data_IF_486160442401
#
_entry.id   IF_486160442401
#
_cell.length_a   1.000
_cell.length_b   1.000
_cell.length_c   1.000
_cell.angle_alpha   90.00
_cell.angle_beta   90.00
_cell.angle_gamma   90.00
#
_symmetry.space_group_name_H-M   'P 1'
#
loop_
_entity.id
_entity.type
_entity.pdbx_description
1 polymer ?
#
# COMPACT_ATOMS: atom_id res chain seq x y z
N UNK A 1 -6.35 21.26 5.24
CA UNK A 1 -5.41 20.88 4.66
C UNK A 1 -5.19 19.22 4.02
N UNK A 2 -4.94 19.04 3.16
CA UNK A 2 -4.98 17.67 2.12
C UNK A 2 -3.60 17.26 2.99
N UNK A 3 -4.03 16.09 3.66
CA UNK A 3 -2.40 15.43 4.16
C UNK A 3 -2.10 14.34 2.75
N UNK A 4 -0.59 14.43 2.91
CA UNK A 4 -0.02 14.35 1.48
C UNK A 4 0.76 13.18 2.11
N UNK A 5 0.76 12.11 1.47
CA UNK A 5 1.84 10.71 1.65
C UNK A 5 2.95 11.04 0.86
N UNK A 6 3.64 10.41 1.74
CA UNK A 6 5.45 10.72 1.69
C UNK A 6 6.35 9.16 1.17
N UNK A 7 7.00 9.19 0.60
CA UNK A 7 8.35 7.88 0.24
C UNK A 7 9.57 8.58 0.70
N UNK A 8 10.43 8.10 2.01
CA UNK A 8 10.98 8.33 2.24
C UNK A 8 12.48 7.78 1.84
N UNK A 9 13.37 7.75 1.08
CA UNK A 9 14.39 7.28 0.65
C UNK A 9 15.36 6.74 1.81
N UNK A 10 15.26 5.26 1.81
CA UNK A 10 15.72 4.91 2.91
C UNK A 10 17.49 4.28 2.55
N UNK A 11 18.21 4.36 1.52
CA UNK A 11 19.15 4.12 0.82
C UNK A 11 19.25 4.37 -0.76
N UNK A 12 20.66 4.22 -1.45
CA UNK A 12 21.11 4.51 -2.57
C UNK A 12 21.38 5.63 -2.39
N UNK A 13 21.49 6.59 -3.82
CA UNK A 13 22.16 7.66 -4.05
C UNK A 13 21.07 8.76 -3.38
N UNK A 14 19.95 8.94 -3.38
CA UNK A 14 19.42 9.54 -3.05
C UNK A 14 18.70 9.42 -1.64
N UNK A 15 19.59 8.80 -0.42
CA UNK A 15 19.04 8.64 0.70
C UNK A 15 18.61 9.45 1.50
N UNK A 16 17.88 9.47 2.59
CA UNK A 16 16.99 10.81 3.29
C UNK A 16 16.18 11.64 2.28
N UNK A 17 15.91 11.27 0.63
CA UNK A 17 15.32 12.21 -0.18
C UNK A 17 13.54 11.70 0.15
N UNK A 18 13.22 12.98 -0.04
CA UNK A 18 11.48 13.12 0.84
C UNK A 18 10.54 13.26 -0.65
N UNK A 19 9.78 12.14 -1.44
CA UNK A 19 8.55 12.40 -2.22
C UNK A 19 7.53 12.89 -1.92
N UNK A 20 6.47 13.47 -1.83
CA UNK A 20 5.05 13.80 -1.56
C UNK A 20 4.53 13.10 -2.79
N UNK A 21 3.43 12.26 -2.74
CA UNK A 21 2.55 11.72 -3.33
C UNK A 21 1.10 12.93 -3.75
N UNK A 22 1.39 13.60 -4.21
CA UNK A 22 0.33 14.53 -4.49
C UNK A 22 -0.54 13.98 -5.96
N UNK A 23 -0.28 13.27 -6.19
CA UNK A 23 -1.48 12.86 -7.77
C UNK A 23 -2.17 11.57 -7.26
N UNK A 24 -3.27 11.69 -7.74
CA UNK A 24 -4.16 10.71 -7.64
C UNK A 24 -3.24 8.96 -8.34
N UNK A 25 -2.31 9.24 -9.09
CA UNK A 25 -1.46 8.31 -9.93
C UNK A 25 -0.16 8.50 -9.94
N UNK A 26 1.16 8.49 -8.53
CA UNK A 26 2.47 8.84 -8.54
C UNK A 26 3.59 7.55 -9.15
N UNK A 27 3.83 7.77 -10.58
CA UNK A 27 4.56 6.88 -11.00
C UNK A 27 6.07 6.70 -10.68
N UNK A 28 6.76 5.61 -10.29
CA UNK A 28 7.83 4.92 -10.00
C UNK A 28 8.87 4.44 -10.84
N UNK A 29 9.84 5.08 -11.55
CA UNK A 29 10.82 3.76 -12.41
C UNK A 29 11.99 4.67 -12.86
N UNK A 30 12.72 4.52 -13.10
CA UNK A 30 13.82 5.18 -13.79
C UNK A 30 13.87 6.29 -15.30
N UNK A 31 12.51 6.04 -15.55
CA UNK A 31 12.58 6.70 -16.22
C UNK A 31 12.21 8.46 -16.08
N UNK A 32 12.87 9.26 -16.75
CA UNK A 32 13.15 11.00 -16.47
C UNK A 32 11.24 11.04 -16.20
N UNK A 33 10.39 10.68 -16.91
CA UNK A 33 9.07 11.32 -17.12
C UNK A 33 8.17 10.26 -15.68
N UNK A 34 8.83 9.58 -14.69
CA UNK A 34 8.34 8.97 -13.49
C UNK A 34 8.03 10.11 -12.69
N UNK A 35 6.84 9.99 -11.78
CA UNK A 35 7.51 11.38 -10.83
C UNK A 35 8.26 11.03 -9.80
N UNK A 36 8.31 10.06 -9.68
CA UNK A 36 9.17 9.34 -8.85
C UNK A 36 10.64 8.68 -9.25
N UNK A 37 11.55 9.33 -9.93
CA UNK A 37 12.86 8.86 -10.74
C UNK A 37 13.73 8.47 -9.39
N UNK A 38 13.54 6.71 -9.81
CA UNK A 38 14.90 5.76 -9.63
C UNK A 38 16.16 5.70 -9.85
N UNK A 39 17.17 6.28 -9.04
CA UNK A 39 18.48 6.39 -10.02
C UNK A 39 19.25 4.86 -9.05
N UNK A 40 18.29 3.59 -9.89
CA UNK A 40 19.01 2.66 -9.84
C UNK A 40 18.72 1.78 -10.80
N UNK A 41 20.01 1.30 -11.39
CA UNK A 41 20.34 0.85 -12.84
C UNK A 41 19.30 -0.64 -12.71
N UNK A 42 18.67 -1.56 -11.94
CA UNK A 42 17.72 -2.43 -11.55
C UNK A 42 16.55 -2.15 -11.92
N UNK A 43 15.86 -1.10 -11.82
CA UNK A 43 14.84 -0.31 -11.88
C UNK A 43 14.20 -0.11 -13.22
N UNK A 44 13.22 -1.15 -13.71
CA UNK A 44 12.74 -0.95 -14.86
C UNK A 44 11.98 0.75 -15.24
N UNK A 45 11.97 1.06 -16.25
CA UNK A 45 11.73 2.17 -16.71
C UNK A 45 10.09 2.67 -15.91
N UNK A 46 9.39 2.00 -16.38
CA UNK A 46 8.38 2.00 -15.76
C UNK A 46 7.89 0.94 -14.55
N UNK A 47 8.02 1.13 -13.37
CA UNK A 47 8.12 0.26 -12.28
C UNK A 47 7.25 -0.36 -11.81
N UNK A 48 6.70 0.69 -11.16
CA UNK A 48 5.53 0.53 -10.12
C UNK A 48 4.76 2.30 -9.95
N UNK A 49 3.39 2.05 -9.80
CA UNK A 49 3.00 3.48 -9.08
C UNK A 49 2.27 3.12 -8.10
N UNK A 50 2.13 4.42 -7.54
CA UNK A 50 1.25 4.29 -6.08
C UNK A 50 0.27 4.89 -6.29
N UNK A 51 -1.19 4.39 -6.27
CA UNK A 51 -2.01 4.94 -6.21
C UNK A 51 -3.11 5.82 -5.07
N UNK A 52 -3.37 6.99 -4.64
CA UNK A 52 -4.21 7.62 -4.00
C UNK A 52 -6.06 7.25 -3.85
N UNK A 53 -6.44 6.43 -3.29
CA UNK A 53 -7.98 5.65 -3.53
C UNK A 53 -8.20 6.31 -1.74
N UNK A 54 -9.54 6.75 -1.89
CA UNK A 54 -10.04 6.75 -1.08
C UNK A 54 -9.31 7.11 0.19
N UNK A 55 -8.56 8.20 0.22
CA UNK A 55 -7.90 8.33 1.81
C UNK A 55 -7.07 7.15 2.25
N UNK A 56 -6.34 6.66 1.29
CA UNK A 56 -5.74 5.18 1.54
C UNK A 56 -4.75 5.47 -0.17
N UNK A 57 -3.17 5.13 0.19
CA UNK A 57 -2.62 4.23 -0.60
C UNK A 57 -2.15 2.99 -1.30
N UNK A 58 -1.89 2.83 -2.25
CA UNK A 58 -1.84 1.28 -3.06
C UNK A 58 -0.99 1.32 -3.53
N UNK A 59 0.40 0.67 -3.72
CA UNK A 59 1.13 -0.08 -5.04
C UNK A 59 1.14 -0.56 -5.34
N UNK A 60 1.34 -0.54 -7.23
CA UNK A 60 0.77 -1.29 -8.03
C UNK A 60 2.32 -1.56 -8.82
N UNK A 61 2.51 -3.22 -8.80
CA UNK A 61 3.89 -3.15 -9.73
C UNK A 61 3.34 -3.70 -10.64
N UNK A 62 3.94 -2.72 -12.04
CA UNK A 62 3.71 -2.35 -13.15
C UNK A 62 4.60 -3.91 -14.65
N UNK A 63 4.54 -4.96 -13.57
CA UNK A 63 5.29 -6.31 -13.97
C UNK A 63 6.78 -6.13 -14.15
N UNK A 64 6.94 -4.95 -13.29
CA UNK A 64 8.63 -4.95 -13.14
C UNK A 64 9.16 -5.87 -13.25
N UNK A 65 10.70 -6.17 -13.87
CA UNK A 65 11.90 -7.14 -13.85
C UNK A 65 12.10 -7.96 -12.71
N UNK A 66 12.28 -6.78 -11.61
CA UNK A 66 13.12 -7.31 -10.39
C UNK A 66 12.11 -7.14 -9.72
N UNK A 67 10.41 -6.87 -9.68
CA UNK A 67 9.19 -6.87 -8.73
C UNK A 67 9.30 -5.59 -7.39
N UNK A 68 8.64 -5.42 -6.88
CA UNK A 68 8.42 -4.71 -5.64
C UNK A 68 8.33 -5.57 -3.98
N UNK A 69 8.92 -5.07 -3.27
CA UNK A 69 8.57 -5.90 -2.26
C UNK A 69 8.22 -5.25 -0.85
N UNK A 70 7.18 -5.62 -0.55
CA UNK A 70 6.62 -4.83 0.84
C UNK A 70 6.84 -5.19 2.34
N UNK A 71 7.61 -4.55 3.16
CA UNK A 71 8.13 -4.98 4.38
C UNK A 71 8.68 -6.53 4.49
N UNK A 72 10.12 -6.44 3.01
CA UNK A 72 10.30 -7.69 2.86
C UNK A 72 9.77 -8.32 2.14
N UNK A 73 8.43 -8.78 1.86
CA UNK A 73 8.00 -9.57 0.73
C UNK A 73 7.31 -9.08 -0.11
N UNK A 74 7.96 -10.20 -1.29
CA UNK A 74 7.71 -9.83 -3.19
C UNK A 74 5.97 -9.66 -3.07
N UNK A 75 6.01 -8.78 -3.68
CA UNK A 75 4.82 -8.91 -4.27
C UNK A 75 4.23 -9.46 -5.89
N UNK A 76 3.20 -10.21 -5.84
CA UNK A 76 3.14 -11.33 -7.53
C UNK A 76 3.16 -10.16 -8.40
N UNK A 77 3.64 -10.99 -9.23
CA UNK A 77 4.06 -9.67 -10.42
C UNK A 77 2.80 -9.23 -11.02
N UNK A 78 2.68 -8.00 -11.31
CA UNK A 78 1.62 -6.97 -11.55
C UNK A 78 0.28 -6.98 -10.59
N UNK A 79 0.69 -7.12 -9.68
CA UNK A 79 -0.55 -7.39 -8.41
C UNK A 79 -0.11 -5.95 -7.79
N UNK A 80 -0.89 -5.44 -6.57
CA UNK A 80 -1.53 -4.45 -5.77
C UNK A 80 -1.40 -4.67 -4.40
N UNK A 81 -0.63 -3.82 -3.33
CA UNK A 81 -0.97 -3.82 -2.25
C UNK A 81 -0.78 -2.84 -1.69
N UNK A 82 -1.96 -2.75 -0.51
CA UNK A 82 -2.33 -1.48 0.41
C UNK A 82 -0.93 -1.20 1.10
N UNK A 83 -0.54 0.35 1.22
CA UNK A 83 0.50 1.16 2.54
C UNK A 83 -0.02 1.03 3.60
N UNK A 84 0.44 0.85 4.41
CA UNK A 84 0.28 0.68 6.25
C UNK A 84 1.32 2.36 6.48
N UNK A 85 0.96 3.18 7.48
CA UNK A 85 2.05 4.03 7.59
C UNK A 85 3.39 3.19 8.38
N UNK A 86 4.63 3.72 7.89
CA UNK A 86 5.63 3.40 8.42
C UNK A 86 6.45 2.10 7.54
N UNK A 87 5.32 1.48 6.57
CA UNK A 87 5.76 0.52 6.05
C UNK A 87 7.32 0.63 5.16
N UNK A 88 7.71 -0.55 4.89
CA UNK A 88 9.19 -0.63 4.10
C UNK A 88 8.15 -0.66 2.53
N UNK A 89 8.49 -0.19 1.52
CA UNK A 89 8.00 -0.16 -0.31
C UNK A 89 9.62 -0.47 -0.59
N UNK A 90 10.36 -1.85 -1.32
CA UNK A 90 11.49 -1.73 -2.16
C UNK A 90 11.14 -1.65 -3.71
N UNK A 91 11.38 -0.88 -4.87
CA UNK A 91 11.38 -1.09 -5.84
C UNK A 91 13.01 -1.47 -6.33
N UNK A 92 13.50 -2.87 -7.33
CA UNK A 92 14.75 -3.20 -7.16
C UNK A 92 15.06 -2.73 -6.21
N UNK A 93 16.38 -2.43 -5.83
CA UNK A 93 17.50 -2.41 -4.85
C UNK A 93 17.22 -1.16 -4.35
N UNK A 94 16.45 -0.16 -4.52
CA UNK A 94 15.77 0.88 -3.53
C UNK A 94 14.97 1.28 -2.86
N UNK A 95 14.78 1.32 -1.39
CA UNK A 95 14.16 1.51 -0.36
C UNK A 95 13.53 2.62 0.09
N UNK A 96 12.38 2.61 0.11
CA UNK A 96 11.28 3.65 0.70
C UNK A 96 10.90 3.27 2.16
N UNK A 97 10.69 4.45 2.83
CA UNK A 97 9.59 4.11 4.10
C UNK A 97 8.68 5.22 4.13
N UNK A 98 7.36 4.55 3.76
CA UNK A 98 6.00 5.26 3.87
C UNK A 98 6.08 5.63 4.56
N UNK A 99 5.18 7.42 4.79
CA UNK A 99 4.46 7.79 5.50
C UNK A 99 3.01 8.69 5.17
N UNK A 100 2.51 8.38 6.44
CA UNK A 100 0.79 8.88 6.01
C UNK A 100 0.57 9.60 7.08
N UNK A 101 0.84 11.06 7.13
CA UNK A 101 0.17 12.23 8.20
C UNK A 101 -0.86 11.86 8.60
N UNK A 102 -1.79 11.39 7.65
CA UNK A 102 -3.28 10.88 8.11
C UNK A 102 -3.51 9.96 9.21
N UNK A 103 -2.07 9.01 9.16
CA UNK A 103 -2.65 7.64 10.44
C UNK A 103 -2.20 8.11 11.74
N UNK A 104 -0.98 9.40 11.84
CA UNK A 104 -0.93 9.49 13.61
C UNK A 104 -2.26 10.90 13.95
N UNK A 105 -2.59 10.97 12.73
CA UNK A 105 -4.83 11.28 13.63
C UNK A 105 -5.51 10.64 13.82
N UNK A 106 -5.71 8.82 13.26
CA UNK A 106 -5.95 8.05 14.05
C UNK A 106 -5.54 7.50 15.75
N UNK A 107 -4.84 8.17 16.58
CA UNK A 107 -4.14 8.18 17.05
C UNK A 107 -5.18 9.30 18.51
N UNK A 108 -5.76 10.01 17.67
CA UNK A 108 -6.65 11.04 18.73
C UNK A 108 -8.02 11.04 17.43
N UNK A 109 -8.50 10.11 17.20
CA UNK A 109 -9.73 10.49 17.05
C UNK A 109 -11.03 9.23 17.58
N UNK A 110 -11.30 9.61 18.58
CA UNK A 110 -12.39 8.69 19.20
C UNK A 110 -13.68 9.64 18.92
N UNK A 111 -13.25 10.77 17.86
CA UNK A 111 -14.90 11.74 17.99
C UNK A 111 -15.43 11.96 16.12
N UNK A 112 -14.78 11.24 15.05
CA UNK A 112 -15.14 11.03 13.92
C UNK A 112 -15.82 10.02 13.54
N UNK A 113 -17.27 10.79 13.99
CA UNK A 113 -18.70 9.54 13.34
C UNK A 113 -18.05 9.45 11.78
N UNK A 114 -18.23 8.46 10.94
CA UNK A 114 -18.90 8.27 9.51
C UNK A 114 -18.50 7.56 8.44
N UNK A 115 -17.69 6.67 8.69
CA UNK A 115 -17.26 5.35 7.80
C UNK A 115 -16.81 4.03 8.86
N UNK A 116 -17.79 3.12 8.70
CA UNK A 116 -17.35 1.82 9.19
C UNK A 116 -16.20 1.30 8.86
N UNK A 117 -14.82 1.48 9.44
CA UNK A 117 -13.64 1.02 9.25
C UNK A 117 -13.29 -0.52 9.15
N UNK A 118 -13.58 -1.04 8.59
CA UNK A 118 -13.12 -2.63 8.52
C UNK A 118 -11.88 -2.48 8.28
N UNK A 119 -10.95 -3.49 9.16
CA UNK A 119 -9.56 -3.46 9.05
C UNK A 119 -9.44 -4.78 9.10
N UNK A 120 -8.50 -5.23 8.31
CA UNK A 120 -8.06 -6.60 8.33
C UNK A 120 -7.06 -6.93 8.83
N UNK A 121 -6.54 -7.77 10.24
CA UNK A 121 -5.20 -7.83 10.62
C UNK A 121 -4.65 -9.58 10.27
N UNK A 122 -3.61 -9.53 9.18
CA UNK A 122 -3.05 -10.42 8.86
C UNK A 122 -2.38 -11.74 9.51
N UNK A 123 -1.73 -10.85 10.70
CA UNK A 123 -0.77 -11.56 11.35
C UNK A 123 -1.69 -11.93 12.42
N UNK A 124 -2.67 -11.46 13.16
CA UNK A 124 -3.59 -12.09 14.19
C UNK A 124 -4.72 -12.69 13.83
N UNK A 125 -5.17 -12.61 11.99
CA UNK A 125 -5.89 -13.00 11.63
C UNK A 125 -7.88 -12.34 12.23
N UNK A 126 -7.29 -11.45 12.81
CA UNK A 126 -8.71 -10.72 13.46
C UNK A 126 -8.74 -9.85 12.27
N UNK A 127 -10.15 -8.99 12.50
CA UNK A 127 -11.37 -8.22 11.57
C UNK A 127 -11.44 -7.60 12.79
N UNK A 128 -11.57 -6.45 12.30
CA UNK A 128 -11.99 -4.95 13.58
C UNK A 128 -12.88 -4.31 12.68
N UNK A 129 -14.04 -4.00 12.98
CA UNK A 129 -15.34 -3.34 12.57
C UNK A 129 -15.15 -2.33 13.59
N UNK A 130 -15.15 -1.05 13.07
CA UNK A 130 -15.47 0.32 13.68
C UNK A 130 -14.33 0.55 15.00
N UNK A 131 -13.06 -0.48 14.62
CA UNK A 131 -12.22 -0.38 15.87
C UNK A 131 -12.46 -1.44 16.59
N UNK A 132 -13.40 -2.43 16.64
CA UNK A 132 -13.92 -3.85 17.41
C UNK A 132 -13.45 -4.74 16.80
N UNK A 133 -12.50 -5.39 17.54
CA UNK A 133 -12.18 -7.27 17.14
C UNK A 133 -14.01 -7.65 16.57
N UNK A 134 -14.12 -8.18 15.71
CA UNK A 134 -14.76 -9.38 15.14
C UNK A 134 -15.16 -10.56 15.94
N UNK A 135 -16.24 -10.57 17.07
CA UNK A 135 -16.67 -11.62 17.87
C UNK A 135 -17.89 -12.08 17.48
N UNK A 136 -17.93 -13.61 17.07
CA UNK A 136 -16.99 -14.67 17.24
C UNK A 136 -15.83 -14.17 16.02
N UNK A 137 -14.72 -14.90 15.52
CA UNK A 137 -14.05 -14.66 14.95
C UNK A 137 -14.36 -15.49 13.62
N UNK A 138 -13.96 -14.74 12.02
CA UNK A 138 -14.25 -15.75 11.31
C UNK A 138 -13.56 -17.01 11.34
N UNK A 139 -14.56 -17.70 10.56
CA UNK A 139 -13.99 -18.94 10.06
C UNK A 139 -12.72 -18.55 9.22
N UNK A 140 -11.35 -19.71 9.15
CA UNK A 140 -10.80 -19.75 8.14
C UNK A 140 -11.13 -19.28 6.30
N UNK A 141 -12.00 -19.72 5.85
CA UNK A 141 -12.86 -19.84 4.63
C UNK A 141 -13.32 -18.68 4.36
N UNK A 142 -13.85 -18.00 5.74
CA UNK A 142 -14.66 -16.21 5.85
C UNK A 142 -13.30 -15.50 5.77
N UNK A 143 -12.14 -15.50 6.55
CA UNK A 143 -11.35 -14.80 6.61
C UNK A 143 -10.08 -14.83 5.14
N UNK A 144 -10.64 -15.77 4.03
CA UNK A 144 -9.53 -15.94 3.09
C UNK A 144 -10.30 -14.95 2.03
N UNK A 145 -11.81 -15.32 1.98
CA UNK A 145 -12.68 -14.36 1.18
C UNK A 145 -12.67 -13.17 1.41
N UNK A 146 -12.76 -12.78 2.70
CA UNK A 146 -13.13 -11.25 3.30
C UNK A 146 -11.64 -10.59 3.00
N UNK A 147 -10.37 -11.41 3.31
CA UNK A 147 -9.22 -10.55 2.88
C UNK A 147 -8.90 -10.42 1.33
N UNK A 148 -9.31 -11.80 0.64
CA UNK A 148 -9.16 -11.54 -0.86
C UNK A 148 -10.46 -10.13 -1.55
N UNK A 149 -11.72 -10.11 -0.74
CA UNK A 149 -12.47 -8.91 -0.99
C UNK A 149 -11.35 -7.63 -0.80
N UNK A 150 -10.77 -7.77 -0.10
CA UNK A 150 -10.13 -6.53 0.80
C UNK A 150 -9.30 -6.15 -0.05
N UNK A 151 -8.62 -7.13 -0.60
CA UNK A 151 -7.59 -6.33 -1.95
C UNK A 151 -7.94 -6.07 -2.77
N UNK A 152 -8.39 -6.50 -3.60
CA UNK A 152 -9.49 -6.49 -4.31
C UNK A 152 -10.82 -5.79 -4.37
N UNK A 153 -10.95 -4.10 -3.23
CA UNK A 153 -11.78 -3.30 -3.02
C UNK A 153 -12.22 -2.74 -4.36
N UNK A 154 -13.10 -2.07 -4.75
CA UNK A 154 -13.19 -1.37 -5.85
C UNK A 154 -13.15 -1.87 -7.16
N UNK A 155 -12.66 -3.56 -7.37
CA UNK A 155 -12.84 -4.28 -8.53
C UNK A 155 -14.05 -5.40 -8.38
N UNK A 156 -14.53 -5.70 -9.50
CA UNK A 156 -15.67 -6.85 -9.40
C UNK A 156 -14.68 -8.34 -9.35
N UNK A 157 -14.64 -9.03 -8.42
CA UNK A 157 -14.21 -10.04 -8.52
C UNK A 157 -14.97 -11.16 -9.08
N UNK A 158 -15.00 -12.38 -9.69
CA UNK A 158 -15.39 -13.46 -10.11
C UNK A 158 -15.56 -14.59 -8.80
N UNK A 159 -16.10 -15.77 -9.63
CA UNK A 159 -16.32 -16.74 -7.59
C UNK A 159 -15.32 -17.10 -8.20
N UNK A 160 -14.86 -17.74 -9.21
CA UNK A 160 -13.77 -18.67 -9.75
C UNK A 160 -12.17 -18.07 -9.05
N UNK A 161 -12.26 -16.65 -8.75
CA UNK A 161 -11.07 -15.80 -8.20
C UNK A 161 -11.08 -15.77 -6.96
N UNK A 162 -12.14 -16.23 -6.32
CA UNK A 162 -12.21 -16.66 -4.83
C UNK A 162 -11.84 -17.96 -4.53
N UNK A 163 -11.20 -18.48 -5.26
CA UNK A 163 -11.08 -20.37 -4.63
C UNK A 163 -10.03 -20.79 -3.94
#
# INVERSE_FOLDING_TARGET
MSHIGKLICLNGPNASAEYDLFEEVNTIGRTPEATIVLDDQFASRNHAEIRHIDNAYQVHDLKSKNGVLLNGRRLAPGSTAWLEDGCEVQFASTRFRFRDPSATMTAPSLMAVGEPSLRVDTTTRQVYVDGRVLDPPLSVKQFDLLWFLYQNRGRVVSKDEIA
#
